data_IF_847376293818
#
_entry.id   IF_847376293818
#
_cell.length_a   1.000
_cell.length_b   1.000
_cell.length_c   1.000
_cell.angle_alpha   90.00
_cell.angle_beta   90.00
_cell.angle_gamma   90.00
#
_symmetry.space_group_name_H-M   'P 1'
#
loop_
_entity.id
_entity.type
_entity.pdbx_description
1 polymer ?
#
# COMPACT_ATOMS: atom_id res chain seq x y z
N UNK A 1 -5.92 11.67 5.68
CA UNK A 1 -4.95 11.11 5.03
C UNK A 1 -4.60 10.08 5.24
N UNK A 2 -4.18 8.73 4.74
CA UNK A 2 -3.55 7.73 4.89
C UNK A 2 -1.67 7.21 4.33
N UNK A 3 -1.97 8.13 3.13
CA UNK A 3 -0.33 8.30 2.91
C UNK A 3 0.24 9.44 4.13
N UNK A 4 1.62 8.24 4.50
CA UNK A 4 2.32 9.52 4.96
C UNK A 4 3.11 10.61 4.38
N UNK A 5 2.44 11.88 4.80
CA UNK A 5 3.39 13.18 4.77
C UNK A 5 4.71 13.11 4.76
N UNK A 6 5.03 13.92 4.01
CA UNK A 6 6.52 14.22 3.98
C UNK A 6 7.25 15.29 5.08
N UNK A 7 8.02 14.41 5.96
CA UNK A 7 8.31 15.07 7.18
C UNK A 7 6.69 15.77 8.11
N UNK A 8 6.76 14.89 9.31
CA UNK A 8 6.13 15.56 10.07
C UNK A 8 6.25 17.27 10.50
N UNK A 9 5.58 17.84 9.77
CA UNK A 9 5.39 19.28 10.31
C UNK A 9 4.37 19.50 11.45
N UNK A 10 4.65 19.07 12.54
CA UNK A 10 4.01 20.21 13.65
C UNK A 10 2.25 19.36 13.75
N UNK A 11 2.78 18.32 14.61
CA UNK A 11 1.43 17.48 15.69
C UNK A 11 0.43 16.85 14.40
N UNK A 12 0.46 16.44 13.35
CA UNK A 12 -0.29 16.40 12.18
C UNK A 12 -1.26 15.06 12.08
N UNK A 13 -0.24 14.10 13.22
CA UNK A 13 -0.24 12.86 12.85
C UNK A 13 -1.00 11.82 14.19
N UNK A 14 -2.43 11.84 14.36
CA UNK A 14 -3.19 10.97 15.18
C UNK A 14 -2.58 9.79 16.00
N UNK A 15 -2.78 9.83 17.04
CA UNK A 15 -2.16 8.87 18.01
C UNK A 15 -1.03 8.72 18.94
N UNK A 16 -0.47 7.43 19.54
CA UNK A 16 0.24 7.92 20.10
C UNK A 16 1.72 7.78 19.85
N UNK A 17 2.83 8.67 19.67
CA UNK A 17 4.49 8.42 18.79
C UNK A 17 4.76 7.30 20.20
N UNK A 18 5.55 5.85 19.20
CA UNK A 18 6.12 4.96 20.22
C UNK A 18 7.20 5.79 21.27
N UNK A 19 7.78 6.91 20.55
CA UNK A 19 8.84 7.49 21.61
C UNK A 19 8.28 8.28 22.81
N UNK A 20 6.96 8.06 23.13
CA UNK A 20 6.58 8.53 24.13
C UNK A 20 5.94 7.13 24.91
N UNK A 21 6.34 5.98 24.68
CA UNK A 21 5.53 5.13 25.44
C UNK A 21 6.72 4.37 26.14
N UNK A 22 6.51 3.59 27.21
CA UNK A 22 7.17 2.68 27.66
C UNK A 22 7.99 1.75 26.99
N UNK A 23 9.22 0.89 27.12
CA UNK A 23 9.52 -0.11 26.65
C UNK A 23 8.78 -1.07 26.45
N UNK A 24 7.27 -1.54 27.39
CA UNK A 24 6.57 -2.81 27.15
C UNK A 24 5.64 -2.14 26.50
N UNK A 25 4.91 -1.10 26.13
CA UNK A 25 3.83 -0.52 25.12
C UNK A 25 5.00 -0.26 23.87
N UNK A 26 5.97 -0.11 23.80
CA UNK A 26 6.86 -0.09 22.07
C UNK A 26 6.45 -1.43 21.85
N UNK A 27 6.75 -2.37 22.56
CA UNK A 27 7.09 -3.87 22.36
C UNK A 27 5.46 -3.83 21.58
N UNK A 28 4.47 -4.15 22.23
CA UNK A 28 3.21 -4.27 22.03
C UNK A 28 2.98 -3.17 21.07
N UNK A 29 3.02 -2.07 20.65
CA UNK A 29 2.97 -1.31 19.42
C UNK A 29 3.91 -2.23 18.02
N UNK A 30 4.55 -2.47 18.07
CA UNK A 30 5.35 -3.26 17.28
C UNK A 30 4.98 -4.48 16.66
N UNK A 31 4.39 -5.04 17.82
CA UNK A 31 3.63 -6.21 17.62
C UNK A 31 1.95 -6.32 16.91
N UNK A 32 1.72 -5.14 17.46
CA UNK A 32 -0.07 -5.22 16.79
C UNK A 32 -0.21 -5.14 15.29
N UNK A 33 0.60 -4.79 14.91
CA UNK A 33 0.66 -5.24 12.98
C UNK A 33 0.97 -6.31 12.78
N UNK A 34 1.46 -7.42 13.54
CA UNK A 34 1.61 -8.81 13.52
C UNK A 34 -0.05 -9.39 13.75
N UNK A 35 -0.73 -9.12 13.95
CA UNK A 35 -2.40 -9.34 14.47
C UNK A 35 -2.51 -9.64 13.31
N UNK A 36 -2.57 -8.54 12.07
CA UNK A 36 -2.92 -8.61 10.60
C UNK A 36 -2.09 -8.91 9.61
N UNK A 37 -0.52 -8.27 10.10
CA UNK A 37 0.19 -8.70 8.82
C UNK A 37 0.57 -9.99 8.70
N UNK A 38 0.73 -10.58 7.66
CA UNK A 38 1.58 -11.94 7.09
C UNK A 38 2.67 -12.09 7.41
N UNK A 39 3.55 -12.95 8.23
CA UNK A 39 5.16 -13.01 8.26
C UNK A 39 5.93 -11.97 7.46
N UNK A 40 5.61 -12.23 6.16
CA UNK A 40 6.52 -11.45 5.21
C UNK A 40 5.95 -10.17 4.73
N UNK A 41 4.66 -9.81 5.37
CA UNK A 41 4.25 -8.57 5.78
C UNK A 41 4.71 -7.74 6.97
N UNK A 42 4.91 -8.38 7.79
CA UNK A 42 5.67 -7.96 9.24
C UNK A 42 6.81 -8.01 9.08
N UNK A 43 7.46 -8.76 8.29
CA UNK A 43 9.39 -8.77 7.74
C UNK A 43 9.47 -6.81 6.88
N UNK A 44 8.88 -7.22 5.79
CA UNK A 44 8.82 -5.80 5.22
C UNK A 44 8.29 -4.50 5.78
N UNK A 45 7.22 -4.25 6.57
CA UNK A 45 7.18 -3.22 7.32
C UNK A 45 8.09 -3.27 8.75
N UNK A 46 8.83 -4.00 9.18
CA UNK A 46 9.86 -3.58 9.80
C UNK A 46 11.37 -3.43 8.70
N UNK A 47 11.51 -3.93 8.10
CA UNK A 47 12.54 -3.72 7.47
C UNK A 47 12.77 -2.13 7.20
N UNK A 48 11.28 -1.74 6.37
CA UNK A 48 10.92 -0.35 6.38
C UNK A 48 11.06 0.90 7.30
N UNK A 49 10.69 0.37 8.76
CA UNK A 49 11.14 1.11 9.80
C UNK A 49 12.57 1.19 10.09
N UNK A 50 13.69 -0.20 9.58
CA UNK A 50 14.81 0.32 9.78
C UNK A 50 15.71 1.01 8.94
N UNK A 51 14.96 1.24 7.60
CA UNK A 51 15.45 2.13 6.69
C UNK A 51 15.74 3.38 7.43
N UNK A 52 14.80 3.69 8.27
CA UNK A 52 14.51 4.73 9.01
C UNK A 52 16.13 5.48 9.28
N UNK A 53 16.98 4.33 9.86
CA UNK A 53 18.30 4.15 10.59
C UNK A 53 19.57 5.02 9.17
N UNK A 54 19.13 3.86 7.74
CA UNK A 54 19.81 4.52 6.68
C UNK A 54 19.64 5.61 6.43
N UNK A 55 18.66 6.15 6.33
CA UNK A 55 18.33 8.28 6.11
C UNK A 55 18.87 8.90 7.46
N UNK A 56 18.54 8.42 8.39
CA UNK A 56 19.41 8.96 9.31
C UNK A 56 20.98 9.11 9.26
N UNK A 57 21.66 8.14 8.83
CA UNK A 57 22.78 7.93 8.77
C UNK A 57 23.20 9.00 7.43
N UNK A 58 22.36 9.42 6.46
CA UNK A 58 22.40 10.11 4.95
C UNK A 58 22.40 11.37 5.35
N UNK A 59 21.37 11.48 6.12
CA UNK A 59 20.51 12.87 6.09
C UNK A 59 21.10 13.75 7.18
N UNK A 60 21.09 13.02 8.86
CA UNK A 60 21.48 13.77 9.33
C UNK A 60 20.39 14.00 10.53
N UNK A 61 19.25 14.28 10.12
CA UNK A 61 17.76 14.46 11.04
C UNK A 61 17.52 13.24 11.54
N UNK A 62 17.29 13.94 13.11
CA UNK A 62 16.69 13.12 13.82
C UNK A 62 14.96 12.70 13.65
N UNK A 63 14.14 13.24 12.67
CA UNK A 63 13.07 12.99 12.64
C UNK A 63 13.15 11.67 11.65
N UNK A 64 14.27 10.94 11.50
CA UNK A 64 14.62 9.43 10.73
C UNK A 64 15.07 8.72 12.11
N UNK A 65 13.99 8.07 12.53
CA UNK A 65 13.91 7.44 13.73
C UNK A 65 12.69 6.33 13.16
N UNK A 66 13.18 4.97 13.56
CA UNK A 66 12.78 3.97 13.28
C UNK A 66 11.59 3.89 14.72
N UNK A 67 11.75 4.63 15.52
CA UNK A 67 10.57 4.23 16.48
C UNK A 67 9.35 5.84 16.92
N UNK A 68 9.44 6.49 15.54
CA UNK A 68 8.65 7.73 14.85
C UNK A 68 7.59 7.68 14.48
N UNK A 69 6.67 6.31 14.66
CA UNK A 69 5.83 5.36 14.48
C UNK A 69 4.92 5.60 15.15
N UNK A 70 3.61 5.41 15.24
CA UNK A 70 2.12 6.53 15.80
C UNK A 70 1.28 5.05 15.91
N UNK A 71 0.67 4.98 16.78
CA UNK A 71 -0.73 4.02 17.03
C UNK A 71 -1.69 4.74 17.62
N UNK A 72 -3.02 4.83 17.14
CA UNK A 72 -3.88 4.70 16.77
C UNK A 72 -4.93 3.81 17.23
N UNK A 73 -5.54 3.81 18.11
CA UNK A 73 -6.75 2.99 18.40
C UNK A 73 -8.54 3.75 18.05
N UNK A 74 -9.37 3.11 16.90
CA UNK A 74 -10.62 3.60 17.07
C UNK A 74 -12.03 2.84 17.70
N UNK A 75 -12.38 3.62 18.76
CA UNK A 75 -13.24 2.37 19.77
C UNK A 75 -12.87 1.81 20.65
N UNK A 76 -13.72 0.98 21.55
CA UNK A 76 -13.22 0.31 22.15
C UNK A 76 -12.61 -1.06 22.08
N UNK A 77 -11.83 -1.50 22.38
CA UNK A 77 -11.35 -3.00 21.87
C UNK A 77 -12.25 -3.71 22.30
N UNK A 78 -12.72 -5.22 21.58
CA UNK A 78 -13.65 -5.78 21.91
C UNK A 78 -13.35 -6.95 20.93
N UNK A 79 -13.49 -8.31 21.48
CA UNK A 79 -13.15 -9.35 21.10
C UNK A 79 -14.77 -9.66 20.12
N UNK A 80 -15.50 -9.03 20.39
CA UNK A 80 -17.02 -9.21 19.52
C UNK A 80 -17.60 -7.61 18.86
N UNK A 81 -16.70 -6.55 18.92
CA UNK A 81 -17.01 -5.06 19.15
C UNK A 81 -16.79 -4.99 17.81
N UNK A 82 -17.16 -3.52 17.72
CA UNK A 82 -16.36 -2.94 16.71
C UNK A 82 -15.28 -2.15 16.67
N UNK A 83 -13.97 -1.77 16.17
CA UNK A 83 -13.20 -1.61 16.53
C UNK A 83 -12.10 -1.47 15.76
N UNK A 84 -11.39 -0.64 15.36
CA UNK A 84 -10.25 -0.38 14.45
C UNK A 84 -8.81 0.21 15.21
N UNK A 85 -7.87 0.06 14.61
CA UNK A 85 -6.41 0.55 14.70
C UNK A 85 -5.56 0.64 13.50
N UNK A 86 -4.19 1.24 13.72
CA UNK A 86 -3.47 2.62 12.74
C UNK A 86 -2.70 1.63 12.99
N UNK A 87 -1.68 1.84 12.65
CA UNK A 87 0.43 1.96 12.40
C UNK A 87 0.64 2.43 11.45
N UNK A 88 1.39 3.73 11.88
CA UNK A 88 1.86 4.60 10.70
C UNK A 88 2.89 5.41 10.92
N UNK A 89 3.57 5.19 10.12
CA UNK A 89 5.20 6.29 10.29
C UNK A 89 5.61 6.71 9.09
N UNK A 90 6.57 7.26 8.67
CA UNK A 90 7.01 7.79 7.94
C UNK A 90 7.04 7.27 6.34
N UNK A 91 7.08 6.23 5.74
CA UNK A 91 7.00 5.30 4.89
C UNK A 91 5.88 4.37 5.21
N UNK A 92 4.69 4.11 6.12
CA UNK A 92 3.93 3.02 6.42
C UNK A 92 2.84 3.25 6.75
N UNK A 93 1.32 3.24 6.33
CA UNK A 93 0.27 3.31 7.08
C UNK A 93 -0.41 2.20 6.60
N UNK A 94 -0.92 1.19 7.72
CA UNK A 94 -1.46 -0.32 8.00
C UNK A 94 -2.67 0.23 9.09
N UNK A 95 -3.72 0.21 7.87
CA UNK A 95 -5.56 0.34 8.90
C UNK A 95 -5.91 -0.59 8.98
N UNK A 96 -6.59 -1.05 9.96
CA UNK A 96 -7.66 -2.43 10.42
C UNK A 96 -8.60 -1.72 10.96
N UNK A 97 -9.58 -2.52 9.99
CA UNK A 97 -11.31 -2.27 10.69
C UNK A 97 -11.91 -3.12 11.12
N UNK A 98 -12.38 -3.71 12.36
CA UNK A 98 -12.83 -5.12 12.77
C UNK A 98 -14.73 -4.83 12.98
N UNK A 99 -15.06 -5.22 12.60
CA UNK A 99 -17.24 -5.32 12.92
C UNK A 99 -17.57 -6.67 13.33
N UNK A 100 -18.31 -6.30 14.54
CA UNK A 100 -18.67 -7.39 15.18
C UNK A 100 -17.57 -8.63 15.92
N UNK A 101 -16.64 -8.57 15.69
CA UNK A 101 -15.41 -9.27 15.97
C UNK A 101 -15.32 -10.37 14.38
N UNK A 102 -16.10 -10.26 13.58
CA UNK A 102 -15.90 -11.22 12.63
C UNK A 102 -15.76 -10.99 10.86
N UNK A 103 -15.69 -9.51 10.78
CA UNK A 103 -15.73 -9.34 9.47
C UNK A 103 -14.39 -7.81 9.52
N UNK A 104 -13.48 -8.00 8.93
CA UNK A 104 -12.36 -7.11 8.28
C UNK A 104 -12.37 -6.34 7.33
N UNK A 105 -11.51 -5.18 7.33
CA UNK A 105 -11.09 -4.41 6.39
C UNK A 105 -9.81 -4.06 6.65
N UNK A 106 -8.88 -4.08 5.63
CA UNK A 106 -6.91 -3.64 5.86
C UNK A 106 -6.62 -3.08 4.95
N UNK A 107 -7.64 -2.00 4.40
CA UNK A 107 -7.55 -1.39 3.10
C UNK A 107 -7.99 0.29 4.32
N UNK A 108 -7.14 1.87 3.97
CA UNK A 108 -6.03 1.73 3.06
C UNK A 108 -5.01 1.39 3.21
N UNK A 109 -4.11 0.43 2.81
CA UNK A 109 -2.41 0.42 3.08
C UNK A 109 -1.81 1.42 2.07
N UNK A 110 -0.42 1.37 2.87
CA UNK A 110 1.05 1.90 2.38
C UNK A 110 2.38 1.43 2.70
N UNK A 111 2.78 1.25 1.90
CA UNK A 111 4.24 0.48 2.26
C UNK A 111 5.14 1.67 1.35
N UNK A 112 6.44 2.15 1.86
CA UNK A 112 7.07 2.59 1.09
C UNK A 112 8.19 2.40 1.16
N UNK A 113 9.91 2.02 0.59
CA UNK A 113 11.01 1.88 0.51
C UNK A 113 11.37 3.23 0.20
N UNK A 114 12.53 3.59 1.04
CA UNK A 114 13.11 4.66 0.45
C UNK A 114 14.93 4.73 1.62
N UNK A 115 15.87 4.10 1.20
CA UNK A 115 16.08 3.87 -0.24
C UNK A 115 14.78 2.44 -0.76
N UNK A 116 14.52 2.18 -1.74
CA UNK A 116 14.36 0.89 -2.46
C UNK A 116 15.33 -0.02 -2.52
N UNK A 117 16.59 0.17 -2.81
CA UNK A 117 17.92 -0.35 -2.62
C UNK A 117 18.94 0.37 -1.54
N UNK A 118 19.46 -0.52 -0.78
CA UNK A 118 20.66 0.51 0.02
C UNK A 118 22.25 0.17 -0.97
N UNK A 119 22.56 1.38 -1.07
CA UNK A 119 23.85 1.31 -1.90
C UNK A 119 25.00 1.26 -1.57
N UNK A 120 25.08 1.41 -0.13
CA UNK A 120 26.50 1.76 1.04
C UNK A 120 25.95 1.28 2.37
N UNK A 121 26.77 0.98 3.44
CA UNK A 121 26.97 0.97 4.43
C UNK A 121 26.53 -0.52 4.88
N UNK A 122 26.51 -1.16 6.29
CA UNK A 122 26.47 -2.33 6.70
C UNK A 122 25.28 -3.10 5.99
N UNK A 123 23.78 -2.13 5.32
CA UNK A 123 22.56 -2.55 4.72
C UNK A 123 22.64 -3.12 3.18
N UNK A 124 23.93 -2.60 2.91
CA UNK A 124 24.12 -2.46 1.40
C UNK A 124 23.59 -4.22 0.94
N UNK A 125 22.93 -3.95 -0.22
CA UNK A 125 22.03 -4.90 -1.13
C UNK A 125 20.70 -5.47 -0.48
N UNK A 126 20.07 -4.61 0.37
CA UNK A 126 18.94 -5.27 1.47
C UNK A 126 18.09 -3.93 0.09
N UNK A 127 16.95 -5.44 -0.03
CA UNK A 127 16.04 -4.10 -1.19
C UNK A 127 14.84 -4.98 -0.39
N UNK A 128 13.46 -3.56 -0.39
CA UNK A 128 12.62 -4.16 0.21
C UNK A 128 11.50 -3.42 -1.08
N UNK A 129 10.39 -4.24 -0.83
CA UNK A 129 9.28 -4.42 -1.70
C UNK A 129 10.06 -5.01 -3.18
N UNK A 130 10.88 -5.87 -3.55
CA UNK A 130 11.45 -6.36 -4.27
C UNK A 130 10.86 -6.83 -5.31
N UNK A 131 9.88 -7.76 -4.25
CA UNK A 131 8.85 -8.51 -5.04
C UNK A 131 7.90 -7.87 -6.27
N UNK A 132 7.53 -6.93 -5.39
CA UNK A 132 6.23 -6.13 -5.90
C UNK A 132 6.93 -5.52 -7.51
N UNK A 133 8.06 -5.09 -7.65
CA UNK A 133 8.63 -4.59 -8.19
C UNK A 133 8.75 -5.40 -9.51
N UNK A 134 9.57 -6.41 -9.34
CA UNK A 134 10.34 -7.45 -9.59
C UNK A 134 8.95 -8.26 -10.75
N UNK A 135 8.02 -8.47 -9.84
CA UNK A 135 6.51 -9.04 -10.54
C UNK A 135 6.10 -7.98 -12.10
N UNK A 136 5.66 -6.78 -11.73
CA UNK A 136 5.59 -5.73 -12.49
C UNK A 136 6.35 -5.56 -13.56
N UNK A 137 7.78 -5.60 -13.40
CA UNK A 137 8.94 -5.92 -14.60
C UNK A 137 8.38 -6.83 -15.63
N UNK A 138 8.82 -7.84 -14.66
CA UNK A 138 8.02 -9.34 -15.63
C UNK A 138 6.93 -9.09 -16.41
N UNK A 139 5.98 -8.47 -15.67
CA UNK A 139 4.55 -9.00 -16.45
C UNK A 139 4.39 -7.45 -17.83
N UNK A 140 5.28 -6.83 -17.46
CA UNK A 140 4.97 -5.35 -19.01
C UNK A 140 6.32 -5.66 -19.95
N UNK A 141 7.32 -6.71 -19.76
CA UNK A 141 8.05 -6.82 -20.49
C UNK A 141 7.78 -8.24 -21.14
N UNK A 142 6.52 -9.09 -20.91
CA UNK A 142 5.93 -10.12 -21.34
C UNK A 142 4.81 -9.97 -22.35
N UNK A 143 5.03 -8.36 -22.18
CA UNK A 143 3.87 -8.03 -23.61
C UNK A 143 4.61 -7.63 -25.21
N UNK A 144 3.47 -7.95 -26.10
CA UNK A 144 4.04 -7.83 -27.20
C UNK A 144 3.94 -6.17 -27.72
N UNK A 145 3.99 -5.73 -28.66
CA UNK A 145 3.86 -3.95 -29.05
C UNK A 145 2.21 -3.65 -28.75
N UNK A 146 1.80 -4.55 -29.52
CA UNK A 146 0.16 -4.06 -28.99
C UNK A 146 -0.42 -3.95 -27.53
N UNK A 147 -0.39 -5.28 -27.00
CA UNK A 147 -0.70 -4.87 -25.27
C UNK A 147 -0.15 -4.02 -24.74
N UNK A 148 1.50 -3.80 -25.48
CA UNK A 148 2.10 -2.48 -24.35
C UNK A 148 1.58 -1.39 -24.57
N UNK A 149 1.66 -1.24 -25.92
CA UNK A 149 0.85 0.12 -26.49
C UNK A 149 -1.11 -0.32 -25.79
N UNK A 150 -1.69 -0.83 -25.40
CA UNK A 150 -2.88 -0.85 -24.62
C UNK A 150 -2.69 -0.64 -22.82
N UNK A 151 -1.71 -1.34 -22.86
CA UNK A 151 -1.00 -1.08 -21.42
C UNK A 151 -0.58 -0.03 -20.71
N UNK A 152 0.13 0.66 -21.88
CA UNK A 152 0.83 2.20 -21.58
C UNK A 152 -0.43 3.70 -21.44
N UNK A 153 0.02 4.04 -20.05
CA UNK A 153 -0.83 4.94 -20.09
C UNK A 153 -0.23 6.44 -20.52
N UNK A 154 -0.05 7.11 -20.68
CA UNK A 154 0.71 8.39 -20.78
C UNK A 154 0.27 9.37 -19.79
N UNK A 155 1.36 9.44 -18.82
CA UNK A 155 1.19 9.94 -17.52
C UNK A 155 2.27 11.94 -17.72
N UNK A 156 2.58 11.89 -18.80
CA UNK A 156 3.08 13.21 -19.02
C UNK A 156 2.42 14.48 -18.84
N UNK A 157 1.32 14.46 -18.90
CA UNK A 157 0.49 15.80 -18.01
C UNK A 157 0.35 15.00 -16.21
N UNK A 158 0.12 14.31 -15.98
CA UNK A 158 1.07 13.56 -14.78
C UNK A 158 2.44 13.69 -14.33
N UNK A 159 3.19 13.79 -14.83
CA UNK A 159 4.85 13.91 -14.83
C UNK A 159 5.38 15.03 -13.92
N UNK A 160 4.28 16.13 -14.47
CA UNK A 160 5.03 17.62 -13.25
C UNK A 160 4.14 17.62 -12.23
N UNK A 161 3.36 16.19 -11.99
CA UNK A 161 3.39 15.62 -10.53
C UNK A 161 3.48 15.08 -9.58
N UNK A 162 3.70 14.02 -10.76
CA UNK A 162 4.71 12.12 -9.90
C UNK A 162 5.49 12.59 -10.32
N UNK A 163 6.87 13.56 -10.93
CA UNK A 163 7.98 14.17 -10.25
C UNK A 163 8.38 15.27 -9.76
N UNK A 164 6.85 15.82 -9.00
CA UNK A 164 7.17 16.33 -8.19
C UNK A 164 7.78 15.88 -6.27
N UNK A 165 8.61 16.18 -5.59
CA UNK A 165 9.08 15.51 -4.51
C UNK A 165 7.96 15.30 -3.78
N UNK A 166 6.89 14.71 -3.84
CA UNK A 166 5.95 14.81 -2.98
C UNK A 166 5.12 13.15 -3.13
N UNK A 167 4.86 12.08 -2.22
CA UNK A 167 4.41 11.10 -2.18
C UNK A 167 2.74 10.87 -2.84
N UNK A 168 1.86 12.00 -2.32
CA UNK A 168 0.90 12.13 -2.30
C UNK A 168 0.41 12.88 -3.99
N UNK A 169 1.63 13.17 -4.25
CA UNK A 169 1.12 13.33 -6.10
C UNK A 169 1.47 12.28 -7.14
N UNK A 170 2.51 11.08 -6.55
CA UNK A 170 3.11 9.96 -6.86
C UNK A 170 1.82 9.18 -7.48
N UNK A 171 0.91 8.91 -6.19
CA UNK A 171 0.09 7.92 -6.19
C UNK A 171 -1.03 8.34 -6.97
N UNK A 172 -2.34 8.18 -8.05
CA UNK A 172 -3.19 8.91 -8.60
C UNK A 172 -4.51 9.24 -7.95
N UNK A 173 -4.48 8.38 -7.12
CA UNK A 173 -5.72 8.53 -5.43
C UNK A 173 -5.74 9.17 -4.23
N UNK A 174 -4.39 9.73 -4.60
CA UNK A 174 -3.76 10.85 -3.27
C UNK A 174 -3.85 10.26 -1.85
N UNK A 175 -3.83 10.99 -0.81
CA UNK A 175 -4.01 10.74 0.20
C UNK A 175 -5.63 10.81 0.64
N UNK A 176 -6.87 10.83 -0.40
CA UNK A 176 -8.11 11.51 -0.14
C UNK A 176 -8.43 10.25 0.54
N UNK A 177 -9.24 10.37 1.88
CA UNK A 177 -9.86 9.24 2.40
C UNK A 177 -11.02 8.35 1.62
N UNK A 178 -11.71 8.85 0.52
CA UNK A 178 -12.66 8.13 -0.56
C UNK A 178 -11.44 7.88 -1.56
N UNK A 179 -11.96 6.96 -2.67
CA UNK A 179 -11.57 6.80 -3.49
C UNK A 179 -12.79 7.43 -4.94
N UNK A 180 -12.26 8.50 -5.76
CA UNK A 180 -13.29 8.93 -6.39
C UNK A 180 -12.83 7.87 -7.89
N UNK A 181 -14.08 7.23 -8.53
CA UNK A 181 -14.01 6.64 -9.25
C UNK A 181 -13.94 7.32 -10.60
N UNK A 182 -14.49 8.65 -10.67
CA UNK A 182 -14.80 9.07 -11.89
C UNK A 182 -13.08 9.57 -12.32
N UNK A 183 -12.40 9.78 -11.38
CA UNK A 183 -10.90 10.61 -11.53
C UNK A 183 -9.88 9.08 -12.14
N UNK A 184 -10.52 8.32 -11.45
CA UNK A 184 -9.62 6.65 -12.43
C UNK A 184 -10.35 6.28 -13.83
N UNK A 185 -10.20 6.69 -14.59
CA UNK A 185 -10.65 6.18 -16.23
C UNK A 185 -10.13 4.68 -16.22
N UNK A 186 -10.90 3.51 -16.30
CA UNK A 186 -10.40 2.47 -16.56
C UNK A 186 -9.52 2.30 -18.03
N UNK A 187 -8.17 2.72 -17.34
CA UNK A 187 -7.14 2.55 -18.70
C UNK A 187 -6.34 1.27 -18.33
N UNK A 188 -5.66 0.70 -19.51
CA UNK A 188 -4.50 -0.36 -19.05
C UNK A 188 -5.49 -1.75 -20.05
N UNK A 189 -4.81 -2.56 -20.00
CA UNK A 189 -4.76 -3.99 -20.38
C UNK A 189 -5.63 -4.69 -19.86
N UNK A 190 -6.67 -5.26 -20.11
CA UNK A 190 -8.12 -6.12 -19.66
C UNK A 190 -7.16 -7.68 -19.37
N UNK A 191 -7.82 -7.84 -18.05
CA UNK A 191 -7.17 -9.52 -18.12
C UNK A 191 -7.30 -10.27 -18.69
N UNK A 192 -8.22 -10.17 -19.53
CA UNK A 192 -8.85 -11.30 -20.27
C UNK A 192 -7.99 -10.99 -21.82
N UNK A 193 -7.69 -9.98 -21.96
CA UNK A 193 -7.12 -9.45 -23.15
C UNK A 193 -5.36 -9.92 -22.97
N UNK A 194 -5.12 -10.58 -21.75
CA UNK A 194 -3.92 -11.55 -21.42
C UNK A 194 -3.63 -12.89 -21.68
N UNK A 195 -2.46 -13.31 -22.52
CA UNK A 195 -2.35 -14.56 -22.26
C UNK A 195 -2.44 -15.61 -20.96
N UNK A 196 -2.78 -16.92 -21.15
CA UNK A 196 -2.44 -17.40 -19.92
C UNK A 196 -1.26 -17.66 -18.93
N UNK A 197 -0.29 -17.05 -19.16
CA UNK A 197 1.21 -16.99 -18.63
C UNK A 197 0.93 -15.61 -18.20
N UNK A 198 0.65 -14.67 -19.21
CA UNK A 198 0.88 -13.46 -18.42
C UNK A 198 -0.70 -13.19 -17.16
N UNK A 199 -1.91 -13.58 -17.33
CA UNK A 199 -2.81 -13.99 -16.70
C UNK A 199 -2.42 -14.76 -15.24
N UNK A 200 -1.24 -15.42 -15.30
CA UNK A 200 -0.81 -15.87 -14.08
C UNK A 200 0.16 -15.47 -13.46
N UNK A 201 0.63 -13.95 -14.46
CA UNK A 201 1.66 -13.21 -13.62
C UNK A 201 0.95 -12.08 -12.94
N UNK A 202 -0.25 -11.37 -13.66
CA UNK A 202 -1.08 -10.88 -13.18
C UNK A 202 -1.63 -11.11 -11.54
N UNK A 203 -2.25 -12.15 -11.74
CA UNK A 203 -2.72 -12.45 -9.98
C UNK A 203 -1.76 -12.71 -9.13
N UNK A 204 -0.36 -13.32 -9.76
CA UNK A 204 0.40 -13.81 -8.77
C UNK A 204 0.89 -12.20 -8.42
N UNK A 205 1.25 -11.00 -9.03
CA UNK A 205 1.35 -9.86 -8.51
C UNK A 205 0.15 -8.89 -7.88
N UNK A 206 -0.91 -9.74 -8.04
CA UNK A 206 -1.92 -9.31 -7.16
C UNK A 206 -1.74 -9.91 -5.37
N UNK A 207 -1.80 -11.38 -5.85
CA UNK A 207 -1.54 -11.92 -4.68
C UNK A 207 0.09 -11.74 -3.80
N UNK A 208 0.83 -10.92 -4.77
CA UNK A 208 1.97 -10.08 -3.48
C UNK A 208 1.57 -8.94 -2.44
N UNK A 209 0.63 -8.49 -3.33
CA UNK A 209 -0.13 -7.34 -2.09
C UNK A 209 -1.40 -7.79 -1.09
N UNK A 210 -2.12 -9.00 -1.48
CA UNK A 210 -2.64 -9.63 -0.61
C UNK A 210 -2.18 -10.38 0.55
N UNK A 211 -1.09 -10.76 0.04
CA UNK A 211 -0.05 -11.89 1.08
C UNK A 211 0.72 -11.06 1.98
N UNK A 212 0.57 -10.09 2.06
CA UNK A 212 1.13 -8.82 3.11
C UNK A 212 0.16 -9.31 4.51
N UNK A 213 -0.81 -9.25 4.32
CA UNK A 213 -2.01 -9.78 5.43
C UNK A 213 -2.04 -11.22 5.46
N UNK A 214 -2.80 -11.18 6.97
CA UNK A 214 -3.06 -12.79 7.34
C UNK A 214 -3.89 -13.26 6.50
N UNK A 215 -4.10 -14.89 6.21
CA UNK A 215 -5.11 -14.92 5.46
C UNK A 215 -6.89 -15.28 5.81
N UNK A 216 -6.51 -15.53 7.32
CA UNK A 216 -7.84 -14.97 7.73
C UNK A 216 -8.37 -14.07 8.02
N UNK A 217 -7.78 -12.55 8.08
CA UNK A 217 -8.06 -11.68 7.79
C UNK A 217 -8.68 -10.97 6.28
N UNK A 218 -8.89 -11.79 4.97
CA UNK A 218 -8.79 -11.82 4.00
C UNK A 218 -9.99 -13.18 3.50
N UNK A 219 -10.62 -13.85 4.53
CA UNK A 219 -11.81 -14.59 4.39
C UNK A 219 -13.00 -13.71 4.04
N UNK A 220 -14.20 -14.45 3.26
CA UNK A 220 -14.94 -13.31 3.18
C UNK A 220 -15.17 -11.74 2.79
N UNK A 221 -13.65 -10.93 2.32
CA UNK A 221 -13.41 -10.02 1.60
C UNK A 221 -13.73 -10.19 0.51
N UNK A 222 -14.55 -9.21 -0.25
CA UNK A 222 -14.47 -9.04 -1.48
C UNK A 222 -13.65 -9.44 -2.65
N UNK A 223 -12.19 -8.84 -2.26
CA UNK A 223 -11.28 -9.29 -3.12
C UNK A 223 -11.06 -10.64 -3.63
N UNK A 224 -11.04 -11.40 -3.06
CA UNK A 224 -10.97 -12.92 -3.22
C UNK A 224 -12.08 -13.84 -4.09
N UNK A 225 -13.31 -12.69 -4.23
CA UNK A 225 -14.42 -12.86 -5.43
C UNK A 225 -14.30 -12.58 -6.32
N UNK A 226 -14.07 -11.41 -6.19
CA UNK A 226 -13.61 -10.76 -7.59
C UNK A 226 -12.11 -10.85 -8.69
N UNK A 227 -11.34 -11.87 -7.77
CA UNK A 227 -10.03 -12.41 -8.48
C UNK A 227 -10.67 -13.74 -9.46
N UNK A 228 -11.68 -14.47 -9.05
CA UNK A 228 -12.24 -15.36 -9.40
C UNK A 228 -12.87 -15.44 -10.60
N UNK A 229 -13.50 -14.17 -10.85
CA UNK A 229 -14.39 -13.82 -11.75
C UNK A 229 -13.15 -13.03 -13.32
N UNK A 230 -12.22 -12.66 -12.57
CA UNK A 230 -11.07 -12.17 -13.79
C UNK A 230 -11.82 -10.91 -14.77
N UNK A 231 -12.64 -11.23 -14.94
CA UNK A 231 -13.36 -10.38 -15.88
C UNK A 231 -13.29 -8.63 -16.03
N UNK A 232 -12.90 -8.53 -15.15
CA UNK A 232 -12.85 -6.63 -14.10
C UNK A 232 -11.64 -6.24 -14.08
N UNK A 233 -10.49 -7.14 -14.31
CA UNK A 233 -9.22 -6.68 -13.51
C UNK A 233 -8.17 -5.87 -14.78
N UNK A 234 -7.94 -4.07 -14.37
CA UNK A 234 -6.96 -3.84 -15.40
C UNK A 234 -5.64 -3.54 -15.29
N UNK A 235 -5.03 -3.74 -15.93
CA UNK A 235 -3.30 -3.04 -15.69
C UNK A 235 -2.66 -2.26 -16.06
N UNK A 236 -2.42 -1.11 -15.89
CA UNK A 236 -1.97 -0.44 -16.09
C UNK A 236 -0.17 0.23 -16.27
N UNK A 237 0.64 0.88 -16.95
CA UNK A 237 1.76 0.73 -17.07
C UNK A 237 2.28 2.71 -16.97
N UNK A 238 3.31 3.19 -16.91
CA UNK A 238 3.88 3.80 -17.19
C UNK A 238 5.73 4.04 -16.79
N UNK A 239 6.08 4.82 -18.26
CA UNK A 239 7.68 5.00 -17.69
C UNK A 239 8.45 3.42 -18.24
N UNK A 240 9.55 3.53 -17.82
CA UNK A 240 10.56 2.33 -17.98
C UNK A 240 10.59 0.92 -17.47
N UNK A 241 11.26 -0.06 -18.50
CA UNK A 241 10.79 -1.27 -17.87
C UNK A 241 12.39 -1.73 -17.22
N UNK A 242 13.31 -0.62 -17.14
CA UNK A 242 13.98 -1.47 -16.69
C UNK A 242 14.12 -1.27 -14.88
N UNK A 243 15.09 -2.48 -14.36
CA UNK A 243 15.42 -1.67 -12.62
C UNK A 243 16.47 -0.06 -12.83
N UNK A 244 15.66 0.51 -11.87
CA UNK A 244 16.44 1.96 -11.99
C UNK A 244 15.99 3.13 -12.94
N UNK A 245 14.95 2.43 -13.48
CA UNK A 245 14.39 3.40 -14.27
C UNK A 245 13.02 4.36 -13.81
N UNK A 246 12.65 5.59 -13.90
CA UNK A 246 11.05 5.56 -13.44
C UNK A 246 10.20 5.18 -13.45
N UNK A 247 8.97 4.10 -13.37
CA UNK A 247 8.19 3.91 -13.66
C UNK A 247 6.93 3.77 -12.42
N UNK A 248 5.62 3.43 -12.63
CA UNK A 248 4.48 3.20 -12.04
C UNK A 248 3.74 2.24 -12.80
N UNK A 249 3.02 1.51 -11.96
CA UNK A 249 1.92 1.03 -12.44
C UNK A 249 0.47 0.55 -11.48
N UNK A 250 -0.34 0.04 -12.07
CA UNK A 250 -1.82 0.76 -11.69
C UNK A 250 -2.29 -0.80 -11.99
N UNK A 251 -2.81 -1.53 -10.80
CA UNK A 251 -4.05 -3.18 -11.13
C UNK A 251 -5.37 -2.22 -10.40
N UNK A 252 -6.52 -2.80 -11.17
CA UNK A 252 -7.48 -1.88 -10.85
C UNK A 252 -8.46 -3.30 -11.50
N UNK A 253 -9.51 -3.29 -9.95
CA UNK A 253 -10.70 -3.75 -10.49
C UNK A 253 -12.40 -3.34 -9.91
N UNK A 254 -13.24 -4.06 -9.98
CA UNK A 254 -14.19 -3.04 -9.56
C UNK A 254 -14.31 -3.04 -8.08
N UNK A 255 -13.66 -3.35 -6.98
CA UNK A 255 -13.82 -3.24 -5.98
C UNK A 255 -12.78 -2.65 -4.63
N UNK A 256 -11.08 -3.18 -5.75
CA UNK A 256 -10.09 -2.55 -5.18
C UNK A 256 -9.23 -1.69 -6.11
N UNK A 257 -8.34 -0.96 -6.02
CA UNK A 257 -7.09 -0.37 -6.50
C UNK A 257 -5.68 -0.52 -5.76
N UNK A 258 -4.98 -0.78 -6.72
CA UNK A 258 -3.14 -1.10 -5.98
C UNK A 258 -2.73 0.00 -7.37
N UNK A 259 -1.61 0.47 -6.53
CA UNK A 259 -0.75 1.56 -7.10
C UNK A 259 0.59 1.32 -6.65
N UNK A 260 1.57 1.00 -7.94
CA UNK A 260 2.99 1.57 -7.21
C UNK A 260 3.97 2.82 -8.20
N UNK A 261 4.62 3.19 -7.50
CA UNK A 261 5.39 4.30 -8.09
C UNK A 261 7.03 3.95 -7.77
N UNK A 262 7.72 4.59 -8.29
CA UNK A 262 9.37 4.33 -8.46
C UNK A 262 9.94 5.96 -9.34
N UNK A 263 9.40 6.84 -8.94
CA UNK A 263 9.11 8.34 -9.22
C UNK A 263 10.66 8.83 -8.81
N UNK A 264 11.02 8.59 -7.56
CA UNK A 264 12.24 9.44 -7.14
C UNK A 264 13.52 9.22 -6.78
N UNK A 265 14.59 10.38 -6.30
CA UNK A 265 16.01 9.47 -5.86
C UNK A 265 16.41 8.57 -6.89
N UNK A 266 16.28 8.69 -8.41
CA UNK A 266 16.96 7.78 -9.39
C UNK A 266 16.21 6.73 -9.46
N UNK A 267 14.34 6.08 -8.92
CA UNK A 267 13.89 5.29 -9.31
C UNK A 267 14.57 4.48 -8.62
N UNK A 268 14.77 5.19 -6.43
CA UNK A 268 15.27 4.25 -5.73
C UNK A 268 14.23 4.87 -4.66
N UNK A 269 13.28 4.97 -4.90
CA UNK A 269 12.27 5.33 -3.53
C UNK A 269 10.94 4.72 -4.28
N UNK A 270 10.21 3.59 -3.74
CA UNK A 270 9.19 3.06 -3.83
C UNK A 270 8.15 2.96 -3.34
N UNK A 271 6.71 3.33 -3.64
CA UNK A 271 5.85 3.91 -2.85
C UNK A 271 4.69 1.96 -3.53
N UNK A 272 3.87 1.49 -2.89
CA UNK A 272 3.01 0.78 -2.86
C UNK A 272 1.94 0.60 -1.87
N UNK A 273 0.68 1.01 -2.60
CA UNK A 273 -0.80 1.36 -2.37
C UNK A 273 -1.70 0.58 -2.50
N UNK A 274 -2.63 -0.08 -1.32
CA UNK A 274 -3.43 -1.07 -1.53
C UNK A 274 -4.91 -0.63 -1.45
N UNK A 275 -6.13 -0.21 -1.77
CA UNK A 275 -6.98 0.82 -1.82
C UNK A 275 -8.43 -0.15 -2.00
N UNK A 276 -9.61 0.06 -1.22
CA UNK A 276 -10.83 -0.53 -1.82
C UNK A 276 -11.29 1.08 -1.88
N UNK A 277 -12.28 1.16 -3.55
CA UNK A 277 -13.38 1.83 -3.54
C UNK A 277 -14.28 2.64 -2.84
N UNK A 278 -15.14 1.39 -2.46
CA UNK A 278 -15.88 1.65 -1.14
C UNK A 278 -15.83 0.98 0.29
N UNK A 279 -14.60 0.47 0.93
CA UNK A 279 -14.10 -0.10 1.82
C UNK A 279 -13.22 0.77 2.55
N UNK A 280 -12.42 1.48 2.19
CA UNK A 280 -11.57 2.02 2.92
C UNK A 280 -11.82 2.17 4.17
N UNK A 281 -11.36 2.23 5.33
CA UNK A 281 -11.72 2.28 6.68
C UNK A 281 -12.52 1.08 7.05
N UNK A 282 -12.94 0.18 5.98
CA UNK A 282 -14.27 -0.37 6.84
C UNK A 282 -15.42 0.19 6.34
N UNK A 283 -15.42 1.20 5.74
CA UNK A 283 -16.82 1.93 5.83
C UNK A 283 -18.14 0.91 4.86
N UNK A 284 -17.92 0.22 4.16
CA UNK A 284 -18.85 -0.46 3.56
C UNK A 284 -19.76 -1.53 4.75
N UNK A 285 -18.53 -1.76 5.52
CA UNK A 285 -18.87 -2.78 6.77
C UNK A 285 -19.49 -1.91 7.77
N UNK A 286 -19.04 -0.77 8.20
CA UNK A 286 -19.40 -0.11 8.88
C UNK A 286 -20.85 0.21 8.70
N UNK A 287 -21.45 1.17 7.60
CA UNK A 287 -22.52 1.12 7.08
C UNK A 287 -23.53 0.05 7.13
N UNK A 288 -23.06 -0.97 6.57
CA UNK A 288 -23.89 -2.71 6.91
C UNK A 288 -24.30 -2.47 8.07
N UNK A 289 -23.37 -2.46 8.99
CA UNK A 289 -23.72 -2.63 10.59
C UNK A 289 -24.49 -1.83 10.96
N UNK A 290 -24.28 -0.64 10.56
CA UNK A 290 -25.50 0.57 10.93
C UNK A 290 -27.27 0.07 10.72
N UNK A 291 -26.68 0.04 9.69
CA UNK A 291 -27.96 -0.42 8.87
C UNK A 291 -28.96 -1.49 9.49
N UNK A 292 -27.78 -2.60 9.97
CA UNK A 292 -28.92 -3.70 10.37
C UNK A 292 -28.69 -3.55 11.97
N UNK A 293 -27.78 -2.57 12.66
CA UNK A 293 -27.89 -2.74 14.73
C UNK A 293 -28.51 -1.53 14.80
N UNK A 294 -28.80 -0.63 14.07
CA UNK A 294 -28.98 0.85 14.72
C UNK A 294 -29.73 2.00 13.66
N UNK A 295 -30.06 0.96 12.82
CA UNK A 295 -30.82 1.88 11.55
C UNK A 295 -32.50 2.03 12.46
N UNK A 296 -33.21 2.73 13.00
CA UNK A 296 -34.19 3.13 13.18
C UNK A 296 -34.64 4.64 12.22
#
# INVERSE_FOLDING_TARGET
AFIPDFAIKDDKRTGVPMTKMTPQQQIFAVTLPATALSHRGFLEMNSIRALEHVLFELEGKDYRNPELYYVSIFGKPDPKGTWGWRFEGHHLSVNVTIVDGKKFSVTPSFFGSNPATVKQGPLKGVEVLKEEQQLALNLVKSFNPDQLAIATIDTSDLDKKLLAKSVIKEVLTTDDPVVDKGMIQHKGIQYADLDPKQQKMLLRLVNTYLGRFRPELLKGTRYLGNLRDGDHLYFAWSGGQKRGEFHYYRIQSKVFLIEFANTQNDANHVHAVFREFEGDFGRDLLKEHFTKHHGQ
#
